data_IF_842119120617
#
_entry.id   IF_842119120617
#
_cell.length_a   1.000
_cell.length_b   1.000
_cell.length_c   1.000
_cell.angle_alpha   90.00
_cell.angle_beta   90.00
_cell.angle_gamma   90.00
#
_symmetry.space_group_name_H-M   'P 1'
#
loop_
_entity.id
_entity.type
_entity.pdbx_description
1 polymer ?
#
# COMPACT_ATOMS: atom_id res chain seq x y z
N UNK A 1 -40.27 55.55 9.35
CA UNK A 1 -39.21 54.67 9.44
C UNK A 1 -39.47 52.87 10.08
N UNK A 2 -39.83 52.23 9.24
CA UNK A 2 -39.74 50.99 9.91
C UNK A 2 -39.79 49.51 8.88
N UNK A 3 -39.54 50.15 7.84
CA UNK A 3 -39.30 49.19 6.77
C UNK A 3 -37.82 48.55 6.30
N UNK A 4 -36.78 48.85 6.93
CA UNK A 4 -35.08 48.09 6.70
C UNK A 4 -34.81 47.18 7.64
N UNK A 5 -35.37 47.02 8.96
CA UNK A 5 -34.87 46.24 10.02
C UNK A 5 -35.25 44.91 9.58
N UNK A 6 -36.34 45.05 8.98
CA UNK A 6 -36.67 43.52 8.55
C UNK A 6 -35.66 42.51 7.38
N UNK A 7 -35.07 43.18 6.49
CA UNK A 7 -33.87 42.99 5.30
C UNK A 7 -32.89 42.63 6.32
N UNK A 8 -32.41 42.71 7.53
CA UNK A 8 -30.73 42.43 7.90
C UNK A 8 -31.05 41.26 8.59
N UNK A 9 -32.05 40.61 9.13
CA UNK A 9 -32.11 39.28 9.72
C UNK A 9 -32.48 37.70 9.02
N UNK A 10 -32.15 38.40 7.61
CA UNK A 10 -32.27 37.26 7.06
C UNK A 10 -30.85 36.53 6.44
N UNK A 11 -29.91 37.80 6.10
CA UNK A 11 -28.59 37.30 5.69
C UNK A 11 -27.62 36.57 6.41
N UNK A 12 -28.14 36.59 8.36
CA UNK A 12 -27.39 35.96 9.29
C UNK A 12 -27.74 34.25 9.45
N UNK A 13 -28.43 34.14 8.29
CA UNK A 13 -28.58 32.20 8.37
C UNK A 13 -28.00 31.23 7.85
N UNK A 14 -27.06 31.57 7.08
CA UNK A 14 -26.28 30.84 6.46
C UNK A 14 -24.82 30.56 7.09
N UNK A 15 -24.74 30.14 8.39
CA UNK A 15 -23.57 29.73 9.18
C UNK A 15 -23.40 28.18 9.57
N UNK A 16 -22.97 27.80 8.22
CA UNK A 16 -21.84 26.37 8.54
C UNK A 16 -22.82 24.66 8.78
N UNK A 17 -23.42 24.33 8.79
CA UNK A 17 -23.73 22.78 8.66
C UNK A 17 -22.81 22.14 8.27
N UNK A 18 -21.58 22.66 8.92
CA UNK A 18 -20.27 22.38 8.78
C UNK A 18 -20.35 20.48 9.82
N UNK A 19 -20.41 19.52 9.18
CA UNK A 19 -20.76 18.32 9.98
C UNK A 19 -19.30 18.45 11.05
N UNK A 20 -19.60 18.63 12.30
CA UNK A 20 -18.21 18.28 13.16
C UNK A 20 -18.39 16.90 13.33
N UNK A 21 -17.55 16.45 12.36
CA UNK A 21 -16.79 14.69 12.80
C UNK A 21 -15.69 15.84 14.10
N UNK A 22 -17.02 14.86 15.40
CA UNK A 22 -15.89 14.71 16.87
C UNK A 22 -15.28 13.55 16.44
N UNK A 23 -13.86 13.69 16.45
CA UNK A 23 -12.56 12.91 16.72
C UNK A 23 -13.02 12.31 17.82
N UNK A 24 -13.17 10.90 17.65
CA UNK A 24 -13.20 10.15 19.05
C UNK A 24 -11.85 10.21 20.28
N UNK A 25 -12.32 11.04 21.09
CA UNK A 25 -10.72 10.99 21.73
C UNK A 25 -10.54 9.90 22.76
N UNK A 26 -9.51 9.23 22.30
CA UNK A 26 -8.97 8.23 22.15
C UNK A 26 -8.25 8.45 23.80
N UNK A 27 -8.43 7.50 24.52
CA UNK A 27 -7.51 7.58 25.97
C UNK A 27 -6.33 7.33 25.71
N UNK A 28 -5.00 8.05 25.84
CA UNK A 28 -3.84 7.67 25.36
C UNK A 28 -3.33 6.55 26.31
N UNK A 29 -4.06 6.13 27.17
CA UNK A 29 -3.61 4.45 28.65
C UNK A 29 -4.45 3.56 27.73
N UNK A 30 -5.83 3.44 26.64
CA UNK A 30 -5.72 2.39 26.23
C UNK A 30 -5.04 1.62 25.10
N UNK A 31 -4.68 0.48 25.28
CA UNK A 31 -4.14 -0.55 24.58
C UNK A 31 -4.91 -1.16 23.04
N UNK A 32 -4.48 -1.33 22.51
CA UNK A 32 -4.90 -1.69 21.21
C UNK A 32 -4.52 -2.96 20.88
N UNK A 33 -5.24 -3.51 19.83
CA UNK A 33 -3.99 -5.02 19.19
C UNK A 33 -4.09 -4.82 17.95
N UNK A 34 -2.86 -5.41 17.35
CA UNK A 34 -2.96 -5.47 15.85
C UNK A 34 -2.27 -6.68 15.83
N UNK A 35 -3.21 -7.65 14.61
CA UNK A 35 -3.74 -8.81 13.75
C UNK A 35 -2.49 -8.73 12.89
N UNK A 36 -1.32 -9.59 12.32
CA UNK A 36 -0.80 -9.45 11.02
C UNK A 36 -1.14 -11.06 10.59
N UNK A 37 -1.48 -11.24 9.24
CA UNK A 37 -1.72 -12.20 8.31
C UNK A 37 -0.44 -11.70 6.91
N UNK A 38 0.51 -12.42 7.42
CA UNK A 38 1.38 -12.85 6.00
C UNK A 38 0.52 -13.50 4.68
N UNK A 39 1.15 -13.08 4.03
CA UNK A 39 0.23 -14.48 2.74
C UNK A 39 1.06 -14.41 1.43
N UNK A 40 0.60 -15.59 0.70
CA UNK A 40 1.26 -15.55 -0.63
C UNK A 40 -0.12 -16.21 -1.48
N UNK A 41 -0.63 -15.54 -2.33
CA UNK A 41 -1.36 -15.83 -3.95
C UNK A 41 -2.95 -15.80 -2.80
N UNK A 42 -3.10 -14.70 -1.71
CA UNK A 42 -4.32 -14.98 -1.08
C UNK A 42 -4.32 -16.05 0.10
N UNK A 43 -3.55 -16.90 0.45
CA UNK A 43 -3.32 -17.57 1.62
C UNK A 43 -2.07 -17.20 2.64
N UNK A 44 -2.45 -17.28 3.82
CA UNK A 44 -1.64 -17.06 4.74
C UNK A 44 -0.32 -18.15 4.82
N UNK A 45 0.47 -17.75 5.15
CA UNK A 45 1.96 -18.03 4.93
C UNK A 45 2.43 -18.75 6.42
N UNK A 46 2.35 -20.05 6.92
CA UNK A 46 2.84 -20.38 8.38
C UNK A 46 4.06 -20.73 8.08
N UNK A 47 4.78 -20.14 8.99
CA UNK A 47 6.31 -20.36 9.58
C UNK A 47 6.90 -19.53 9.51
N UNK A 48 8.52 -19.39 9.48
CA UNK A 48 8.98 -18.17 10.10
C UNK A 48 8.84 -17.36 11.21
N UNK A 49 10.19 -16.37 11.59
CA UNK A 49 10.04 -15.82 12.78
C UNK A 49 9.07 -14.02 12.84
N UNK A 50 8.74 -13.48 13.94
CA UNK A 50 8.41 -11.97 13.56
C UNK A 50 8.36 -11.23 15.17
N UNK A 51 9.37 -10.47 14.95
CA UNK A 51 10.14 -9.62 16.05
C UNK A 51 9.71 -8.20 15.94
N UNK A 52 8.78 -7.65 16.60
CA UNK A 52 8.11 -6.36 16.98
C UNK A 52 8.87 -5.54 18.04
N UNK A 53 8.80 -4.28 17.36
CA UNK A 53 9.89 -3.07 18.27
C UNK A 53 8.99 -1.76 18.04
N UNK A 54 8.69 -1.16 18.88
CA UNK A 54 8.26 -0.42 18.95
C UNK A 54 9.19 1.28 19.17
N UNK A 55 8.89 1.46 17.88
CA UNK A 55 9.77 2.77 17.26
C UNK A 55 9.29 3.84 17.77
N UNK A 56 8.32 4.36 18.25
CA UNK A 56 7.75 5.63 19.31
C UNK A 56 6.72 5.09 19.62
N UNK A 57 6.39 6.64 20.90
CA UNK A 57 5.39 6.36 21.65
C UNK A 57 4.51 7.62 21.10
N UNK A 58 2.93 7.54 21.04
CA UNK A 58 2.35 8.81 20.68
C UNK A 58 1.98 10.00 21.57
N UNK A 59 2.07 10.81 21.68
CA UNK A 59 1.97 11.78 22.53
C UNK A 59 0.94 12.78 22.01
N UNK A 60 -0.23 13.24 22.91
CA UNK A 60 -1.06 14.19 22.60
C UNK A 60 -0.86 15.45 23.51
N UNK A 61 -0.29 16.42 22.44
CA UNK A 61 -0.20 17.74 23.21
C UNK A 61 -1.12 18.69 22.93
N UNK A 62 -2.08 18.80 23.31
CA UNK A 62 -3.08 19.92 22.70
C UNK A 62 -3.19 20.41 21.57
N UNK A 63 -3.57 19.32 20.86
CA UNK A 63 -3.53 19.27 18.96
C UNK A 63 -2.95 18.22 18.43
N UNK A 64 -2.57 18.13 17.43
CA UNK A 64 -2.23 17.11 16.45
C UNK A 64 -1.41 15.66 17.12
N UNK A 65 -1.76 14.57 16.85
CA UNK A 65 -0.91 13.38 16.99
C UNK A 65 0.47 13.93 17.20
N UNK A 66 1.00 13.41 17.68
CA UNK A 66 2.97 13.64 18.01
C UNK A 66 3.79 12.45 18.03
N UNK A 67 4.67 11.83 17.78
CA UNK A 67 5.07 10.35 18.07
C UNK A 67 6.86 11.43 18.71
N UNK A 68 7.06 10.69 19.93
CA UNK A 68 8.22 10.30 20.55
C UNK A 68 9.04 9.12 20.22
N UNK A 69 10.23 9.06 19.46
CA UNK A 69 10.77 8.35 18.98
C UNK A 69 11.67 8.21 20.07
N UNK A 70 11.98 6.57 19.94
CA UNK A 70 12.52 6.03 21.12
C UNK A 70 14.23 6.58 20.63
N UNK A 71 15.27 6.80 21.36
CA UNK A 71 16.57 6.95 21.84
C UNK A 71 17.08 6.32 20.75
N UNK A 72 17.26 4.90 20.90
CA UNK A 72 17.81 3.96 19.58
C UNK A 72 17.83 4.18 18.06
N UNK A 73 16.17 5.00 17.91
CA UNK A 73 15.93 4.34 16.77
C UNK A 73 15.78 6.91 16.42
N UNK A 74 16.58 7.18 17.36
CA UNK A 74 16.57 8.46 16.79
C UNK A 74 17.49 8.78 15.77
N UNK A 75 18.21 7.80 15.01
CA UNK A 75 19.13 8.39 14.06
C UNK A 75 18.97 7.73 12.90
N UNK A 76 17.67 7.67 12.41
CA UNK A 76 16.79 6.93 11.26
C UNK A 76 16.30 8.61 10.91
N UNK A 77 16.05 9.60 11.71
CA UNK A 77 16.11 10.88 11.31
C UNK A 77 14.10 10.79 10.67
N UNK A 78 13.42 10.14 11.24
CA UNK A 78 11.97 9.99 10.49
C UNK A 78 11.18 11.41 10.60
N UNK A 79 10.84 11.81 9.98
CA UNK A 79 9.94 12.91 9.71
C UNK A 79 8.27 12.14 9.53
N UNK A 80 7.99 12.08 11.20
CA UNK A 80 6.42 11.09 11.18
C UNK A 80 5.51 12.59 11.57
N UNK A 81 4.83 12.05 10.43
CA UNK A 81 3.61 12.56 10.29
C UNK A 81 2.84 11.42 9.58
N UNK A 82 1.13 11.57 10.10
CA UNK A 82 0.47 10.27 9.18
C UNK A 82 0.61 10.05 7.94
N UNK A 83 0.95 11.39 6.87
CA UNK A 83 0.78 11.01 5.60
C UNK A 83 1.86 10.60 5.24
N UNK A 84 3.10 11.27 5.68
CA UNK A 84 4.71 11.00 5.05
C UNK A 84 4.80 9.54 5.89
N UNK A 85 4.10 8.53 6.86
CA UNK A 85 3.85 7.27 7.35
C UNK A 85 3.78 6.29 6.57
N UNK A 86 2.58 6.96 5.37
CA UNK A 86 2.19 5.87 4.53
C UNK A 86 2.36 5.86 3.38
N UNK A 87 2.95 6.80 3.18
CA UNK A 87 3.82 7.06 1.43
C UNK A 87 5.45 6.77 1.88
N UNK A 88 6.15 7.12 2.86
CA UNK A 88 7.28 6.41 3.08
C UNK A 88 7.68 5.61 4.33
N UNK A 89 6.74 4.27 4.37
CA UNK A 89 6.66 3.17 5.18
C UNK A 89 7.71 2.31 4.62
N UNK A 90 7.89 1.93 3.63
CA UNK A 90 8.65 0.82 3.08
C UNK A 90 10.25 0.81 3.23
N UNK A 91 10.67 3.05 2.92
CA UNK A 91 11.95 3.95 3.32
C UNK A 91 12.37 3.24 4.53
N UNK A 92 11.20 4.05 5.59
CA UNK A 92 11.65 3.72 7.12
C UNK A 92 11.89 2.81 7.69
N UNK A 93 10.69 1.71 7.24
CA UNK A 93 10.92 0.40 7.65
C UNK A 93 12.62 -0.22 7.64
N UNK A 94 13.35 -0.17 6.40
CA UNK A 94 14.11 -0.46 5.94
C UNK A 94 15.35 0.27 6.52
N UNK A 95 15.32 1.66 6.42
CA UNK A 95 16.16 2.14 8.15
C UNK A 95 16.27 1.70 8.73
N UNK A 96 14.97 1.32 9.78
CA UNK A 96 14.80 0.91 11.08
C UNK A 96 15.39 -0.47 11.55
N UNK A 97 15.62 -1.32 10.32
CA UNK A 97 16.06 -2.67 10.02
C UNK A 97 17.13 -2.65 10.72
N UNK A 98 18.06 -1.93 10.49
CA UNK A 98 19.79 -1.51 10.60
C UNK A 98 19.84 -1.50 11.78
N UNK A 99 19.00 -0.47 12.65
CA UNK A 99 19.32 -0.02 14.09
C UNK A 99 18.44 -0.98 15.12
N UNK A 100 17.44 -2.18 14.72
CA UNK A 100 16.67 -2.72 15.63
C UNK A 100 17.45 -3.94 16.25
N UNK A 101 18.21 -4.40 15.51
CA UNK A 101 19.78 -5.00 15.98
C UNK A 101 19.73 -4.87 17.60
N UNK A 102 20.30 -3.64 18.16
CA UNK A 102 20.54 -2.84 19.15
C UNK A 102 19.49 -2.50 20.10
N UNK A 103 18.19 -2.20 19.70
CA UNK A 103 16.74 -1.97 20.03
C UNK A 103 15.84 -3.46 20.90
N UNK A 104 15.33 -2.93 22.13
CA UNK A 104 14.39 -4.16 22.95
C UNK A 104 13.39 -4.37 21.64
N UNK A 105 13.29 -5.78 21.87
CA UNK A 105 11.98 -6.58 20.88
C UNK A 105 10.86 -6.20 22.03
N UNK A 106 10.55 -5.85 21.62
CA UNK A 106 8.39 -5.68 22.78
C UNK A 106 7.70 -6.80 22.39
N UNK A 107 7.82 -7.62 21.49
CA UNK A 107 7.33 -9.27 20.84
C UNK A 107 7.98 -10.07 20.26
N UNK A 108 8.70 -10.92 20.56
CA UNK A 108 9.27 -11.88 19.98
C UNK A 108 8.11 -13.17 19.66
N UNK A 109 7.80 -13.59 18.41
CA UNK A 109 7.09 -14.53 17.83
C UNK A 109 7.94 -15.37 17.49
N UNK A 110 7.99 -16.79 17.85
CA UNK A 110 8.94 -17.97 17.16
C UNK A 110 8.75 -18.26 16.11
N UNK A 111 7.21 -18.45 15.78
CA UNK A 111 6.64 -19.18 14.80
C UNK A 111 5.13 -18.87 14.71
N UNK A 112 4.58 -17.62 13.36
CA UNK A 112 3.62 -17.62 12.33
C UNK A 112 2.78 -18.58 12.19
N UNK A 113 1.56 -19.17 13.35
CA UNK A 113 0.85 -20.17 12.86
C UNK A 113 0.03 -19.94 11.43
N UNK A 114 -0.54 -20.88 10.70
CA UNK A 114 -0.97 -20.73 9.95
C UNK A 114 -2.77 -19.46 9.77
N UNK A 115 -3.29 -19.36 11.11
CA UNK A 115 -4.01 -18.29 11.31
C UNK A 115 -3.65 -16.76 11.26
N UNK A 116 -2.19 -16.38 11.36
CA UNK A 116 -1.88 -15.12 11.66
C UNK A 116 -1.48 -14.76 12.96
N UNK A 117 -0.88 -13.83 13.08
CA UNK A 117 -0.58 -13.70 14.24
C UNK A 117 -1.65 -12.16 15.13
N UNK A 118 -1.88 -12.71 16.24
CA UNK A 118 -2.54 -11.20 17.05
C UNK A 118 -1.45 -11.48 17.98
N UNK A 119 -1.32 -9.69 17.97
CA UNK A 119 -0.47 -9.07 19.56
C UNK A 119 -1.35 -8.54 19.93
N UNK A 120 -1.44 -8.84 21.56
CA UNK A 120 -2.67 -8.20 22.34
C UNK A 120 -1.69 -6.88 23.11
N UNK A 121 -2.61 -5.93 23.84
CA UNK A 121 -2.11 -4.91 24.85
C UNK A 121 -0.59 -4.18 24.21
N UNK A 122 -0.87 -3.65 22.92
CA UNK A 122 0.00 -2.27 22.61
C UNK A 122 -0.38 -1.42 23.15
N UNK A 123 0.60 -0.87 23.60
CA UNK A 123 0.13 0.95 23.76
C UNK A 123 0.36 1.51 22.18
N UNK A 124 0.04 2.77 22.77
CA UNK A 124 -0.35 3.97 21.34
C UNK A 124 1.29 3.99 21.05
N UNK A 125 1.27 3.67 19.64
CA UNK A 125 2.55 4.22 19.08
C UNK A 125 2.94 4.17 17.58
N UNK A 126 4.32 3.85 17.54
CA UNK A 126 4.73 3.20 16.09
C UNK A 126 5.32 2.20 15.74
N UNK A 127 5.49 1.06 15.15
CA UNK A 127 5.38 -0.35 15.41
C UNK A 127 6.35 -0.73 14.12
N UNK A 128 7.73 -1.32 14.21
CA UNK A 128 8.32 -2.16 13.30
C UNK A 128 8.02 -3.57 13.58
N UNK A 129 7.67 -4.02 12.60
CA UNK A 129 7.80 -5.75 12.15
C UNK A 129 8.99 -6.31 11.49
N UNK A 130 9.64 -6.94 11.92
CA UNK A 130 10.76 -7.66 11.10
C UNK A 130 10.55 -8.79 11.44
N UNK A 131 10.59 -9.55 10.04
CA UNK A 131 10.85 -11.15 9.99
C UNK A 131 12.90 -11.29 10.03
N UNK A 132 13.20 -11.92 10.75
CA UNK A 132 14.20 -12.83 10.79
C UNK A 132 15.14 -13.72 10.34
N UNK A 133 14.00 -14.82 10.52
CA UNK A 133 13.87 -16.13 9.74
C UNK A 133 12.49 -16.10 9.15
N UNK A 134 12.70 -16.87 7.93
CA UNK A 134 11.92 -16.78 6.70
C UNK A 134 11.02 -18.36 6.84
N UNK A 135 9.79 -18.23 6.46
CA UNK A 135 8.86 -19.26 6.42
C UNK A 135 9.46 -20.41 5.24
N UNK A 136 9.29 -22.01 5.43
CA UNK A 136 10.09 -22.80 4.60
C UNK A 136 9.62 -22.47 3.66
N UNK A 137 10.32 -22.09 2.55
CA UNK A 137 9.86 -21.87 0.82
C UNK A 137 9.85 -20.74 0.62
N UNK A 138 9.84 -19.56 1.42
CA UNK A 138 9.54 -18.37 1.02
C UNK A 138 10.77 -17.34 1.41
N UNK A 139 10.87 -16.20 1.10
CA UNK A 139 11.73 -15.07 1.28
C UNK A 139 11.29 -14.99 2.50
N UNK A 140 12.30 -13.85 3.12
CA UNK A 140 11.81 -12.81 4.49
C UNK A 140 10.84 -12.12 4.03
N UNK A 141 9.98 -12.03 4.92
CA UNK A 141 9.34 -10.82 4.50
C UNK A 141 9.52 -9.66 4.66
N UNK A 142 9.12 -8.46 4.07
CA UNK A 142 9.85 -7.28 3.97
C UNK A 142 9.25 -6.49 5.09
N UNK A 143 10.46 -5.46 6.07
CA UNK A 143 9.82 -5.25 7.42
C UNK A 143 8.41 -3.52 7.21
N UNK A 144 7.94 -3.74 7.36
CA UNK A 144 6.84 -2.32 7.82
C UNK A 144 6.54 -1.68 9.25
N UNK A 145 6.01 -0.69 8.89
CA UNK A 145 5.31 0.22 10.02
C UNK A 145 4.03 0.02 9.97
N UNK A 146 3.30 -0.36 11.88
CA UNK A 146 2.11 0.40 11.54
C UNK A 146 2.07 1.28 12.99
N UNK A 147 0.84 2.25 12.56
CA UNK A 147 0.40 3.50 13.79
C UNK A 147 -0.59 2.40 14.63
N UNK A 148 -0.13 2.77 15.82
CA UNK A 148 -1.50 2.57 16.86
C UNK A 148 -2.18 3.70 17.90
N UNK A 149 -3.47 4.73 17.64
CA UNK A 149 -4.28 4.27 16.73
C UNK A 149 -4.21 4.46 15.38
N UNK A 150 -4.73 3.61 14.46
CA UNK A 150 -4.43 3.99 13.08
C UNK A 150 -5.93 4.47 12.84
N UNK A 151 -6.17 5.69 12.16
CA UNK A 151 -7.44 6.32 11.44
C UNK A 151 -8.42 6.60 12.58
N UNK A 152 -7.88 6.60 14.04
CA UNK A 152 -8.60 6.20 15.55
C UNK A 152 -9.50 4.87 15.78
N UNK A 153 -9.20 3.41 15.50
CA UNK A 153 -9.01 2.51 15.34
C UNK A 153 -7.88 1.97 16.11
N UNK A 154 -8.64 1.34 17.47
CA UNK A 154 -7.45 0.35 18.42
C UNK A 154 -6.85 -1.15 17.75
N UNK A 155 -7.74 -1.25 17.07
CA UNK A 155 -7.62 -2.98 16.52
C UNK A 155 -7.25 -2.64 15.14
N UNK A 156 -5.86 -2.85 14.79
CA UNK A 156 -5.55 -2.75 13.07
C UNK A 156 -4.79 -4.20 12.52
N UNK A 157 -5.29 -4.06 11.18
CA UNK A 157 -4.83 -5.53 10.95
C UNK A 157 -4.67 -5.10 9.81
N UNK A 158 -3.42 -6.18 9.34
CA UNK A 158 -2.20 -6.04 7.89
C UNK A 158 -1.93 -7.12 7.63
N UNK A 159 -2.25 -7.69 6.48
CA UNK A 159 -1.95 -8.39 5.42
C UNK A 159 -1.01 -8.14 4.21
N UNK A 160 0.18 -8.61 4.71
CA UNK A 160 1.49 -8.40 4.05
C UNK A 160 2.00 -9.54 3.06
N UNK A 161 2.51 -9.09 2.07
CA UNK A 161 2.80 -9.70 1.12
C UNK A 161 4.02 -10.43 1.05
N UNK A 162 4.06 -11.80 0.89
CA UNK A 162 5.31 -12.73 0.76
C UNK A 162 5.52 -12.85 -0.96
N UNK A 163 7.10 -13.57 -0.79
CA UNK A 163 7.11 -14.06 -2.18
C UNK A 163 8.05 -15.70 -2.27
N UNK A 164 7.99 -16.54 -2.89
CA UNK A 164 8.12 -17.71 -2.88
C UNK A 164 9.68 -17.64 -2.87
N UNK A 165 10.61 -18.01 -2.41
CA UNK A 165 12.44 -18.49 -2.41
C UNK A 165 12.49 -19.48 -3.59
N UNK A 166 13.13 -18.22 -4.59
CA UNK A 166 13.31 -19.06 -5.88
C UNK A 166 12.08 -18.26 -6.61
N UNK A 167 11.52 -17.68 -6.36
CA UNK A 167 10.59 -17.19 -7.58
C UNK A 167 11.03 -16.55 -8.96
N UNK A 168 11.00 -17.43 -10.04
CA UNK A 168 11.69 -17.30 -11.34
C UNK A 168 10.01 -15.73 -11.62
N UNK A 169 10.38 -14.86 -12.20
CA UNK A 169 9.08 -13.85 -12.51
C UNK A 169 7.83 -14.82 -12.87
N UNK A 170 6.85 -15.09 -12.62
CA UNK A 170 5.92 -15.77 -12.38
C UNK A 170 4.87 -14.57 -13.93
N UNK A 171 5.24 -15.01 -15.43
CA UNK A 171 4.76 -14.22 -16.40
C UNK A 171 3.09 -14.32 -15.85
N UNK A 172 2.62 -13.42 -15.81
CA UNK A 172 0.86 -13.50 -15.64
C UNK A 172 0.18 -14.87 -16.30
N UNK A 173 -0.20 -15.66 -15.86
CA UNK A 173 -0.67 -16.67 -15.89
C UNK A 173 -2.36 -16.41 -16.45
N UNK A 174 -2.44 -16.28 -17.47
CA UNK A 174 -3.86 -16.30 -18.15
C UNK A 174 -4.07 -17.73 -18.31
N UNK A 175 -5.16 -17.38 -17.07
CA UNK A 175 -6.40 -18.74 -17.22
C UNK A 175 -6.96 -19.25 -18.56
N UNK A 176 -6.02 -20.19 -19.42
CA UNK A 176 -7.11 -21.05 -20.34
C UNK A 176 -7.11 -22.17 -20.33
N UNK A 177 -8.32 -22.77 -20.27
CA UNK A 177 -8.79 -23.99 -19.86
C UNK A 177 -8.03 -24.94 -20.87
N UNK A 178 -7.70 -26.07 -20.27
CA UNK A 178 -6.74 -27.31 -20.77
C UNK A 178 -7.59 -27.74 -21.73
N UNK A 179 -6.42 -28.24 -22.84
CA UNK A 179 -6.84 -29.02 -23.90
C UNK A 179 -5.58 -29.47 -24.11
N UNK A 180 -5.91 -31.13 -24.56
CA UNK A 180 -4.85 -31.87 -24.46
C UNK A 180 -3.87 -31.91 -25.61
N UNK A 181 -2.41 -32.14 -25.10
CA UNK A 181 -1.56 -32.67 -26.08
C UNK A 181 -0.96 -32.97 -27.49
N UNK A 182 0.26 -32.30 -27.60
CA UNK A 182 0.82 -32.35 -28.64
C UNK A 182 2.43 -31.96 -28.59
N UNK A 183 2.97 -33.19 -28.75
CA UNK A 183 4.65 -33.11 -28.68
C UNK A 183 4.78 -32.37 -30.61
N UNK A 184 5.21 -31.31 -30.69
CA UNK A 184 6.44 -31.28 -31.98
C UNK A 184 7.37 -29.91 -31.66
N UNK A 185 8.03 -29.84 -32.10
CA UNK A 185 9.71 -29.54 -31.84
C UNK A 185 9.44 -28.28 -32.80
N UNK A 186 9.62 -26.96 -32.60
CA UNK A 186 10.11 -25.85 -33.40
C UNK A 186 10.09 -24.92 -32.54
N UNK A 187 11.33 -23.68 -32.96
CA UNK A 187 11.91 -22.48 -31.87
C UNK A 187 10.89 -21.93 -31.11
N UNK A 188 11.35 -20.72 -29.92
CA UNK A 188 10.80 -20.04 -28.99
C UNK A 188 10.20 -18.63 -29.48
N UNK A 189 8.93 -18.02 -29.74
CA UNK A 189 8.74 -16.57 -29.13
C UNK A 189 9.14 -15.90 -30.64
N UNK A 190 8.34 -15.71 -31.41
CA UNK A 190 7.80 -14.01 -31.62
C UNK A 190 6.83 -13.43 -31.83
N UNK A 191 6.08 -13.39 -30.80
CA UNK A 191 5.30 -12.67 -30.52
C UNK A 191 5.05 -10.85 -30.69
N UNK A 192 5.16 -10.54 -31.92
CA UNK A 192 5.58 -9.25 -32.54
C UNK A 192 5.41 -9.18 -33.71
N UNK A 193 4.24 -9.22 -33.99
CA UNK A 193 2.90 -9.23 -35.23
C UNK A 193 2.91 -7.87 -35.49
N UNK A 194 3.99 -7.46 -36.27
CA UNK A 194 3.58 -6.01 -36.82
C UNK A 194 2.43 -5.54 -37.45
N UNK A 195 1.37 -6.55 -37.85
CA UNK A 195 0.40 -6.23 -38.59
C UNK A 195 -0.28 -4.48 -38.88
N UNK A 196 -0.12 -3.89 -37.41
CA UNK A 196 -0.60 -2.47 -37.82
C UNK A 196 0.12 -1.44 -38.67
N UNK A 197 1.09 -1.77 -38.88
CA UNK A 197 1.86 -0.88 -39.54
C UNK A 197 1.83 -1.11 -41.16
N UNK A 198 2.26 -2.49 -41.64
CA UNK A 198 1.70 -2.41 -43.18
C UNK A 198 0.07 -2.41 -43.68
N UNK A 199 -0.70 -2.71 -42.87
CA UNK A 199 -2.34 -2.10 -43.15
C UNK A 199 -2.39 -0.91 -43.44
N UNK A 200 -1.71 0.28 -42.38
CA UNK A 200 -1.83 1.73 -42.61
C UNK A 200 -0.74 2.48 -44.00
N UNK A 201 0.34 1.34 -44.45
CA UNK A 201 1.31 1.78 -45.60
C UNK A 201 -0.06 1.07 -47.15
N UNK A 202 -0.58 0.11 -47.00
CA UNK A 202 -1.44 0.12 -47.72
C UNK A 202 -2.73 0.79 -48.28
N UNK A 203 -3.15 1.03 -46.51
CA UNK A 203 -4.56 2.35 -46.92
C UNK A 203 -3.92 3.71 -47.37
N UNK A 204 -3.08 3.75 -46.66
CA UNK A 204 -2.21 5.04 -47.19
C UNK A 204 -2.06 5.39 -48.67
N UNK A 205 -1.63 4.51 -49.25
CA UNK A 205 -1.16 4.67 -50.57
C UNK A 205 -2.39 4.65 -51.54
N UNK A 206 -3.24 3.94 -51.33
CA UNK A 206 -4.35 3.75 -51.52
C UNK A 206 -5.14 5.10 -51.24
N UNK A 207 -5.05 6.28 -50.24
CA UNK A 207 -6.26 7.00 -50.40
C UNK A 207 -5.60 8.07 -51.32
N UNK A 208 -3.69 8.39 -51.41
CA UNK A 208 -3.13 8.83 -52.22
C UNK A 208 -3.50 8.49 -53.91
N UNK A 209 -3.58 7.75 -54.25
CA UNK A 209 -3.68 7.38 -55.42
C UNK A 209 -5.13 7.75 -56.08
N UNK A 210 -6.11 7.47 -54.92
CA UNK A 210 -7.44 8.05 -55.23
C UNK A 210 -7.69 9.71 -55.56
N UNK A 211 -6.68 9.93 -54.50
CA UNK A 211 -6.63 12.03 -54.58
C UNK A 211 -5.89 12.34 -55.61
N UNK A 212 -4.98 11.77 -56.91
CA UNK A 212 -4.94 11.84 -58.00
C UNK A 212 -5.52 11.82 -58.94
N UNK A 213 -6.78 10.69 -58.74
CA UNK A 213 -7.47 10.10 -60.02
C UNK A 213 -8.53 10.69 -59.90
N UNK A 214 -9.15 11.74 -58.94
CA UNK A 214 -10.13 12.80 -58.51
C UNK A 214 -9.88 14.24 -59.86
N UNK A 215 -9.04 14.27 -60.06
CA UNK A 215 -8.55 15.29 -60.89
C UNK A 215 -8.64 15.55 -62.34
N UNK A 216 -9.66 15.26 -63.04
CA UNK A 216 -9.94 15.90 -64.42
C UNK A 216 -11.44 16.51 -64.74
N UNK A 217 -11.04 17.83 -64.68
CA UNK A 217 -11.99 18.46 -65.05
C UNK A 217 -13.69 19.22 -64.27
N UNK A 218 -13.10 20.55 -64.07
CA UNK A 218 -14.42 21.38 -64.09
C UNK A 218 -14.06 22.59 -65.36
N UNK A 219 -14.33 22.85 -66.25
CA UNK A 219 -13.75 23.85 -67.33
C UNK A 219 -14.83 25.05 -66.84
N UNK A 220 -14.53 26.08 -66.85
CA UNK A 220 -15.42 27.49 -67.42
C UNK A 220 -14.07 28.32 -67.49
#
# INVERSE_FOLDING_TARGET
MKKYFLLWAMVFSLVLGGKIVRASVLDINQVGSVTIEPTYAGQIVEGGNLKVYQVATVIYKDGPKAYQIQPVFSAANLLLDDANLDQLNAEYASRLQSLAASAPVFKDIETIPATGVVIEELPQGLYLFLQTQAAPGYELMKPFLLTLPKDGKLNVEATEKMSLLNAQPRKPTTVIPNKTKQRDKELPFTGQIWWPIPILIVVGIGLILLSFRGGKSYKH
#
